data_IF_162380561881
#
_entry.id   IF_162380561881
#
_cell.length_a   1.000
_cell.length_b   1.000
_cell.length_c   1.000
_cell.angle_alpha   90.00
_cell.angle_beta   90.00
_cell.angle_gamma   90.00
#
_symmetry.space_group_name_H-M   'P 1'
#
loop_
_entity.id
_entity.type
_entity.pdbx_description
1 polymer ?
#
# COMPACT_ATOMS: atom_id res chain seq x y z
N UNK A 1 3.18 12.23 15.21
CA UNK A 1 2.40 13.61 14.25
C UNK A 1 2.86 14.09 12.89
N UNK A 2 4.30 14.61 13.26
CA UNK A 2 4.51 15.51 12.19
C UNK A 2 4.61 14.85 11.03
N UNK A 3 5.19 13.40 10.88
CA UNK A 3 5.42 12.82 9.59
C UNK A 3 4.56 12.36 9.24
N UNK A 4 3.50 12.16 9.66
CA UNK A 4 2.00 11.90 8.88
C UNK A 4 1.10 13.60 8.48
N UNK A 5 1.49 14.52 9.49
CA UNK A 5 1.45 15.73 8.94
C UNK A 5 2.27 16.23 7.53
N UNK A 6 3.48 16.27 7.21
CA UNK A 6 4.70 16.25 6.39
C UNK A 6 3.77 15.21 5.06
N UNK A 7 3.60 14.39 5.39
CA UNK A 7 3.17 13.37 4.25
C UNK A 7 2.01 13.97 3.43
N UNK A 8 0.99 13.90 4.69
CA UNK A 8 -0.83 14.89 4.04
C UNK A 8 -0.19 16.01 3.10
N UNK A 9 0.65 17.04 3.57
CA UNK A 9 1.12 18.23 2.83
C UNK A 9 1.34 18.14 1.67
N UNK A 10 2.15 17.03 1.53
CA UNK A 10 2.69 16.49 -0.09
C UNK A 10 1.93 15.85 -0.55
N UNK A 11 1.05 15.13 -0.20
CA UNK A 11 0.15 14.67 -0.87
C UNK A 11 -1.01 15.92 -1.39
N UNK A 12 -1.32 16.34 -1.08
CA UNK A 12 -2.52 17.59 -1.03
C UNK A 12 -1.92 18.28 -2.05
N UNK A 13 -0.49 18.63 -2.10
CA UNK A 13 0.18 19.57 -3.29
C UNK A 13 0.93 18.68 -4.30
N UNK A 14 0.52 17.64 -4.36
CA UNK A 14 0.62 16.45 -5.31
C UNK A 14 2.31 16.61 -5.20
N UNK A 15 2.83 16.79 -4.49
CA UNK A 15 4.04 16.33 -4.35
C UNK A 15 5.16 15.03 -3.53
N UNK A 16 5.45 14.73 -4.19
CA UNK A 16 6.44 13.52 -3.96
C UNK A 16 7.55 13.34 -2.99
N UNK A 17 7.79 12.67 -1.95
CA UNK A 17 8.44 12.98 -0.51
C UNK A 17 9.43 11.68 -0.57
N UNK A 18 10.22 11.53 -0.04
CA UNK A 18 11.02 10.65 0.64
C UNK A 18 11.58 10.80 2.25
N UNK A 19 10.96 9.78 3.26
CA UNK A 19 11.08 9.59 4.34
C UNK A 19 12.79 9.26 4.65
N UNK A 20 13.64 10.12 5.14
CA UNK A 20 14.88 9.83 5.39
C UNK A 20 15.15 9.54 6.71
N UNK A 21 14.37 9.16 7.44
CA UNK A 21 14.71 8.71 9.01
C UNK A 21 14.97 7.95 9.40
N UNK A 22 15.61 7.80 10.80
CA UNK A 22 16.19 6.39 10.73
C UNK A 22 15.43 4.95 10.97
N UNK A 23 15.66 3.82 11.05
CA UNK A 23 14.76 2.51 10.54
C UNK A 23 14.32 2.92 12.54
N UNK A 24 13.35 2.10 12.73
CA UNK A 24 12.28 1.79 13.69
C UNK A 24 11.50 3.04 13.71
N UNK A 25 11.64 3.89 13.49
CA UNK A 25 10.98 5.06 13.51
C UNK A 25 9.24 5.11 13.02
N UNK A 26 9.03 3.72 12.66
CA UNK A 26 7.57 3.65 12.45
C UNK A 26 6.93 4.28 10.45
N UNK A 27 7.91 4.00 10.29
CA UNK A 27 7.67 4.55 8.08
C UNK A 27 6.21 3.72 7.88
N UNK A 28 6.52 2.59 7.87
CA UNK A 28 5.41 1.33 7.80
C UNK A 28 4.03 1.70 7.77
N UNK A 29 3.96 2.31 9.47
CA UNK A 29 2.82 2.80 9.79
C UNK A 29 2.44 4.40 9.02
N UNK A 30 3.47 5.07 9.44
CA UNK A 30 2.69 6.55 8.38
C UNK A 30 2.61 6.78 7.40
N UNK A 31 3.44 5.37 6.16
CA UNK A 31 2.62 5.28 4.80
C UNK A 31 1.12 4.90 5.02
N UNK A 32 0.86 3.55 5.85
CA UNK A 32 -0.36 3.13 6.14
C UNK A 32 -1.66 4.19 6.51
N UNK A 33 -1.36 5.21 7.54
CA UNK A 33 -1.73 6.15 7.68
C UNK A 33 -2.10 7.50 6.91
N UNK A 34 -1.42 7.58 6.01
CA UNK A 34 -1.31 8.53 5.19
C UNK A 34 -2.51 7.27 3.94
N UNK A 35 -2.23 6.58 3.51
CA UNK A 35 -3.40 5.72 3.03
C UNK A 35 -4.47 5.81 3.70
N UNK A 36 -4.86 5.68 4.92
CA UNK A 36 -6.13 5.84 5.67
C UNK A 36 -6.86 7.33 5.24
N UNK A 37 -5.85 8.28 5.49
CA UNK A 37 -6.27 9.67 5.59
C UNK A 37 -6.92 9.31 4.25
N UNK A 38 -6.34 9.16 2.98
CA UNK A 38 -6.77 9.64 1.51
C UNK A 38 -7.91 8.84 1.48
N UNK A 39 -8.03 7.42 1.89
CA UNK A 39 -9.73 7.01 2.07
C UNK A 39 -10.63 7.38 2.35
N UNK A 40 -10.51 8.17 3.79
CA UNK A 40 -11.75 8.52 4.09
C UNK A 40 -11.74 10.42 3.53
N UNK A 41 -10.93 10.91 2.96
CA UNK A 41 -11.49 11.88 2.65
C UNK A 41 -12.11 11.96 1.29
N UNK A 42 -11.13 11.27 0.16
CA UNK A 42 -11.69 10.75 -0.78
C UNK A 42 -13.34 10.52 -1.11
N UNK A 43 -13.52 11.47 -1.77
CA UNK A 43 -15.51 11.28 -2.01
C UNK A 43 -15.75 9.96 -3.53
N UNK A 44 -15.93 8.79 -3.22
CA UNK A 44 -16.44 8.01 -4.14
C UNK A 44 -15.41 6.56 -4.34
N UNK A 45 -15.11 6.08 -5.13
CA UNK A 45 -14.03 4.83 -5.14
C UNK A 45 -12.70 5.26 -5.46
N UNK A 46 -11.52 4.90 -4.07
CA UNK A 46 -10.63 5.21 -3.99
C UNK A 46 -9.74 4.16 -4.69
N UNK A 47 -8.64 5.17 -6.28
CA UNK A 47 -7.84 4.14 -6.53
C UNK A 47 -6.96 3.36 -5.69
N UNK A 48 -6.47 2.19 -6.44
CA UNK A 48 -5.86 0.72 -5.69
C UNK A 48 -4.28 1.64 -5.43
N UNK A 49 -4.08 1.14 -4.19
CA UNK A 49 -2.60 1.58 -3.74
C UNK A 49 -1.35 0.12 -4.35
N UNK A 50 -0.32 1.12 -4.49
CA UNK A 50 0.92 -0.18 -4.90
C UNK A 50 2.08 0.12 -4.11
N UNK A 51 2.22 -1.18 -3.22
CA UNK A 51 3.42 -0.89 -2.55
C UNK A 51 4.43 -1.90 -3.22
N UNK A 52 5.31 -1.33 -3.30
CA UNK A 52 6.88 -2.11 -3.82
C UNK A 52 8.58 -1.98 -3.01
N UNK A 53 8.53 -3.74 -2.13
CA UNK A 53 9.49 -3.74 -1.34
C UNK A 53 10.26 -4.85 -1.72
N UNK A 54 11.14 -5.21 -0.46
CA UNK A 54 12.01 -6.83 -0.54
C UNK A 54 11.22 -7.43 -0.91
N UNK A 55 11.43 -8.91 -0.67
CA UNK A 55 10.60 -10.12 -0.59
C UNK A 55 10.42 -10.76 0.62
N UNK A 56 11.70 -9.94 1.46
CA UNK A 56 11.78 -10.37 3.04
C UNK A 56 10.81 -9.54 3.70
N UNK A 57 10.32 -8.35 3.65
CA UNK A 57 9.64 -7.52 4.41
C UNK A 57 8.05 -8.20 3.50
N UNK A 58 7.50 -8.57 2.56
CA UNK A 58 6.08 -8.69 2.14
C UNK A 58 5.10 -9.17 3.21
N UNK A 59 5.71 -10.06 3.93
CA UNK A 59 4.85 -10.63 5.02
C UNK A 59 4.88 -9.84 6.12
N UNK A 60 5.67 -8.97 6.25
CA UNK A 60 5.71 -7.68 7.30
C UNK A 60 4.93 -6.56 7.17
N UNK A 61 5.17 -6.40 5.42
CA UNK A 61 3.89 -5.35 4.96
C UNK A 61 2.30 -5.96 5.36
N UNK A 62 1.93 -7.38 5.10
CA UNK A 62 0.79 -7.84 4.76
C UNK A 62 0.01 -7.93 6.28
N UNK A 63 1.16 -8.08 7.25
CA UNK A 63 0.64 -8.39 8.95
C UNK A 63 -0.05 -6.85 9.21
N UNK A 64 1.46 -5.59 9.21
CA UNK A 64 1.47 -4.15 9.32
C UNK A 64 -0.12 -3.88 8.58
N UNK A 65 -0.71 -4.26 7.21
CA UNK A 65 -1.80 -3.80 6.58
C UNK A 65 -3.22 -4.39 7.66
N UNK A 66 -2.55 -5.46 7.44
CA UNK A 66 -3.76 -6.60 8.65
C UNK A 66 -4.20 -5.81 9.73
N UNK A 67 -3.12 -5.54 10.26
CA UNK A 67 -3.29 -4.52 11.84
C UNK A 67 -3.86 -3.47 11.73
N UNK A 68 -3.54 -2.85 10.80
CA UNK A 68 -3.06 -0.88 11.63
C UNK A 68 -4.73 -0.32 10.82
N UNK A 69 -5.39 -1.14 9.01
CA UNK A 69 -5.70 -0.82 8.62
C UNK A 69 -7.15 -1.58 7.63
N UNK A 70 -7.19 -2.56 8.46
CA UNK A 70 -8.24 -3.84 8.66
C UNK A 70 -9.15 -3.83 8.04
N UNK A 71 -9.64 -2.92 7.21
CA UNK A 71 -10.61 -2.28 6.37
C UNK A 71 -10.20 -2.30 5.05
N UNK A 72 -8.93 -2.55 4.74
CA UNK A 72 -8.06 -2.52 3.16
C UNK A 72 -7.96 -3.84 2.82
N UNK A 73 -8.25 -4.33 1.74
CA UNK A 73 -8.18 -5.81 1.03
C UNK A 73 -6.72 -5.74 0.41
N UNK A 74 -6.00 -6.45 1.43
CA UNK A 74 -4.25 -6.42 1.16
C UNK A 74 -4.33 -7.64 -0.14
N UNK A 75 -3.74 -7.21 -1.05
CA UNK A 75 -3.17 -8.62 -2.00
C UNK A 75 -1.89 -8.68 -2.49
N UNK A 76 -1.10 -9.56 -1.88
CA UNK A 76 -0.06 -10.05 -2.33
C UNK A 76 0.36 -10.44 -4.00
N UNK A 77 1.11 -9.69 -4.32
CA UNK A 77 1.16 -10.37 -5.96
C UNK A 77 2.69 -10.65 -6.12
N UNK A 78 3.38 -12.13 -5.40
CA UNK A 78 4.34 -12.59 -5.79
C UNK A 78 4.07 -14.07 -6.16
N UNK A 79 4.02 -15.40 -7.49
CA UNK A 79 3.99 -16.02 -7.40
C UNK A 79 4.81 -16.11 -8.93
N UNK A 80 4.65 -17.94 -9.12
CA UNK A 80 5.47 -18.10 -10.31
C UNK A 80 4.44 -17.68 -11.32
N UNK A 81 5.22 -17.92 -12.50
CA UNK A 81 4.76 -17.07 -13.92
C UNK A 81 3.20 -17.58 -14.07
N UNK A 82 2.92 -18.17 -14.28
CA UNK A 82 1.53 -19.13 -14.84
C UNK A 82 0.74 -18.20 -13.57
N UNK A 83 0.85 -18.36 -11.98
CA UNK A 83 0.21 -17.63 -11.48
C UNK A 83 -0.07 -15.98 -11.59
N UNK A 84 1.30 -15.65 -12.02
CA UNK A 84 1.28 -14.13 -11.95
C UNK A 84 -0.15 -13.68 -13.33
N UNK A 85 -0.04 -14.48 -14.45
CA UNK A 85 -1.00 -14.74 -15.36
C UNK A 85 -2.17 -14.07 -14.86
N UNK A 86 -2.88 -15.40 -14.11
CA UNK A 86 -3.86 -15.70 -13.69
C UNK A 86 -4.47 -14.67 -12.89
N UNK A 87 -3.62 -14.32 -11.84
CA UNK A 87 -4.17 -13.09 -11.14
C UNK A 87 -3.85 -11.59 -12.04
N UNK A 88 -3.54 -11.64 -12.66
CA UNK A 88 -3.97 -10.17 -13.93
C UNK A 88 -4.78 -10.31 -14.07
N UNK A 89 -4.97 -11.44 -14.87
CA UNK A 89 -6.35 -11.58 -15.42
C UNK A 89 -7.64 -11.70 -14.51
N UNK A 90 -7.70 -12.05 -13.44
CA UNK A 90 -8.58 -12.15 -12.43
C UNK A 90 -8.96 -10.18 -11.72
N UNK A 91 -7.50 -9.87 -11.84
CA UNK A 91 -7.79 -7.97 -11.64
C UNK A 91 -8.32 -7.75 -12.40
N UNK A 92 -8.42 -8.20 -13.84
CA UNK A 92 -8.56 -7.51 -15.13
C UNK A 92 -9.90 -7.26 -15.25
N UNK A 93 -10.55 -8.90 -15.24
CA UNK A 93 -12.01 -9.24 -14.99
C UNK A 93 -12.66 -8.72 -13.96
N UNK A 94 -11.88 -8.14 -12.81
CA UNK A 94 -12.84 -7.64 -12.07
C UNK A 94 -13.13 -8.93 -10.54
N UNK A 95 -12.58 -9.61 -10.71
CA UNK A 95 -13.03 -11.29 -10.09
C UNK A 95 -12.21 -11.13 -8.45
N UNK A 96 -11.31 -10.03 -8.58
CA UNK A 96 -10.02 -9.67 -7.41
C UNK A 96 -10.17 -8.54 -8.06
N UNK A 97 -10.46 -7.84 -6.31
CA UNK A 97 -10.20 -6.51 -6.27
C UNK A 97 -9.67 -6.31 -4.95
N UNK A 98 -8.82 -4.79 -4.66
CA UNK A 98 -7.86 -4.93 -4.21
C UNK A 98 -7.94 -3.56 -3.61
N UNK A 99 -7.50 -3.01 -2.46
CA UNK A 99 -7.49 -2.03 -2.08
C UNK A 99 -5.46 -1.59 -2.11
N UNK A 100 -5.10 -2.67 -1.43
CA UNK A 100 -3.68 -2.77 -1.28
C UNK A 100 -2.58 -3.60 -2.28
N UNK A 101 -2.13 -3.41 -2.92
CA UNK A 101 -0.95 -4.51 -3.93
C UNK A 101 0.17 -4.42 -3.32
N UNK A 102 0.76 -5.84 -2.50
CA UNK A 102 2.56 -5.70 -1.85
C UNK A 102 3.07 -6.54 -3.26
N UNK A 103 3.75 -5.80 -3.79
CA UNK A 103 5.26 -6.43 -5.25
C UNK A 103 6.30 -6.34 -4.42
N UNK A 104 7.08 -6.87 -5.44
CA UNK A 104 8.43 -7.24 -5.34
C UNK A 104 9.39 -6.69 -6.25
N UNK A 105 10.17 -6.26 -6.22
CA UNK A 105 11.30 -6.09 -7.43
C UNK A 105 11.36 -6.85 -8.37
N UNK A 106 10.71 -7.83 -8.29
CA UNK A 106 11.40 -9.28 -9.18
C UNK A 106 9.92 -9.58 -9.74
#
# INVERSE_FOLDING_TARGET
LHGLSYLTWMYENGMNCILGDEMGLGKTLQTLSLLAHVKERVKGRVDPHLIVCPLSVVETWLSEIRRWVPSFKAMRFHAQESERKRLKDAVRTGEIEFDICVVTYE
#
